data_IF_363258836534
#
_entry.id   IF_363258836534
#
_cell.length_a   1.000
_cell.length_b   1.000
_cell.length_c   1.000
_cell.angle_alpha   90.00
_cell.angle_beta   90.00
_cell.angle_gamma   90.00
#
_symmetry.space_group_name_H-M   'P 1'
#
loop_
_entity.id
_entity.type
_entity.pdbx_description
1 polymer ?
#
# COMPACT_ATOMS: atom_id res chain seq x y z
N UNK A 1 -4.44 1.72 -13.23
CA UNK A 1 -3.38 2.34 -12.23
C UNK A 1 -4.41 2.62 -10.64
N UNK A 2 -5.10 3.79 -10.92
CA UNK A 2 -6.00 4.11 -9.36
C UNK A 2 -6.48 3.28 -8.62
N UNK A 3 -7.63 1.70 -8.95
CA UNK A 3 -8.21 0.94 -8.28
C UNK A 3 -7.01 0.44 -7.51
N UNK A 4 -5.73 -0.03 -8.53
CA UNK A 4 -4.47 -0.64 -7.34
C UNK A 4 -4.66 -0.37 -6.28
N UNK A 5 -4.11 1.38 -6.11
CA UNK A 5 -4.07 1.95 -5.54
C UNK A 5 -4.56 2.24 -3.78
N UNK A 6 -6.27 1.95 -3.77
CA UNK A 6 -7.45 1.44 -2.77
C UNK A 6 -6.70 1.19 -2.00
N UNK A 7 -6.27 -0.21 -2.24
CA UNK A 7 -5.56 -1.02 -0.68
C UNK A 7 -4.76 -0.42 0.19
N UNK A 8 -3.42 0.01 -0.92
CA UNK A 8 -2.37 0.45 -0.26
C UNK A 8 -2.77 1.85 0.70
N UNK A 9 -3.68 2.91 -0.03
CA UNK A 9 -4.60 3.80 0.88
C UNK A 9 -5.13 3.09 2.20
N UNK A 10 -5.68 2.67 2.05
CA UNK A 10 -6.24 1.90 3.11
C UNK A 10 -5.52 1.53 4.04
N UNK A 11 -4.39 0.80 4.19
CA UNK A 11 -3.34 0.16 4.83
C UNK A 11 -2.79 1.10 5.84
N UNK A 12 -2.49 2.51 4.87
CA UNK A 12 -1.70 3.39 5.47
C UNK A 12 -2.79 4.00 6.49
N UNK A 13 -4.05 4.38 5.73
CA UNK A 13 -4.93 4.95 6.91
C UNK A 13 -5.30 4.35 8.27
N UNK A 14 -5.70 2.38 8.20
CA UNK A 14 -5.27 2.33 9.02
C UNK A 14 -3.93 1.80 10.54
N UNK A 15 -3.05 1.83 9.87
CA UNK A 15 -2.15 1.78 10.50
C UNK A 15 -1.51 3.14 11.07
N UNK A 16 -2.23 4.76 10.24
CA UNK A 16 -1.93 5.89 10.76
C UNK A 16 -3.49 5.91 12.48
N UNK A 17 -4.07 5.38 11.83
CA UNK A 17 -5.32 5.70 12.97
C UNK A 17 -4.69 4.53 14.36
N UNK A 18 -4.09 3.34 14.17
CA UNK A 18 -3.50 2.67 15.20
C UNK A 18 -2.57 3.39 16.45
N UNK A 19 -1.32 3.80 14.94
CA UNK A 19 -0.56 4.42 15.46
C UNK A 19 -1.39 5.62 16.51
N UNK A 20 -1.81 6.74 16.15
CA UNK A 20 -2.33 7.27 16.80
C UNK A 20 -3.09 6.71 18.26
N UNK A 21 -4.21 5.80 17.86
CA UNK A 21 -4.44 5.28 19.46
C UNK A 21 -3.84 5.28 20.16
N UNK A 22 -2.81 4.55 19.71
CA UNK A 22 -0.90 4.13 21.04
C UNK A 22 -0.35 5.53 21.14
N UNK A 23 -0.78 6.60 21.28
CA UNK A 23 -0.10 7.58 21.34
C UNK A 23 1.13 7.92 20.99
N UNK A 24 1.76 6.92 19.82
CA UNK A 24 3.20 6.83 18.61
C UNK A 24 3.12 8.28 18.18
N UNK A 25 3.11 9.38 18.46
CA UNK A 25 3.55 10.87 17.37
C UNK A 25 4.43 10.85 16.77
N UNK A 26 5.16 10.70 17.55
CA UNK A 26 6.65 10.71 16.91
C UNK A 26 7.19 9.46 16.09
N UNK A 27 7.07 8.26 15.90
CA UNK A 27 6.97 7.42 14.93
C UNK A 27 5.89 7.85 13.86
N UNK A 28 6.76 7.99 12.62
CA UNK A 28 6.07 8.35 11.11
C UNK A 28 5.71 6.96 10.51
N UNK A 29 4.00 7.00 10.80
CA UNK A 29 3.14 5.83 10.35
C UNK A 29 4.04 5.05 9.01
N UNK A 30 4.40 5.44 8.05
CA UNK A 30 5.06 4.92 6.76
C UNK A 30 6.24 3.48 7.04
N UNK A 31 6.64 4.12 8.68
CA UNK A 31 8.07 3.31 8.82
C UNK A 31 6.88 1.58 8.93
N UNK A 32 6.30 1.83 9.32
CA UNK A 32 5.23 0.69 9.89
C UNK A 32 4.28 0.39 8.39
N UNK A 33 3.57 0.85 7.95
CA UNK A 33 3.01 0.29 6.57
C UNK A 33 3.75 0.25 5.13
N UNK A 34 5.11 0.26 5.51
CA UNK A 34 5.83 -0.26 4.36
C UNK A 34 5.94 -1.69 4.17
N UNK A 35 6.54 -2.46 5.69
CA UNK A 35 6.60 -3.73 5.34
C UNK A 35 5.27 -4.46 5.29
N UNK A 36 4.07 -3.67 5.43
CA UNK A 36 2.65 -4.32 5.14
C UNK A 36 2.25 -3.87 3.45
N UNK A 37 2.77 -2.98 3.14
CA UNK A 37 2.36 -2.77 1.75
C UNK A 37 2.86 -3.70 0.76
N UNK A 38 4.61 -3.76 0.94
CA UNK A 38 5.24 -4.61 0.20
C UNK A 38 4.32 -6.37 0.33
N UNK A 39 4.39 -6.63 1.27
CA UNK A 39 3.51 -7.98 1.56
C UNK A 39 2.37 -8.30 0.64
N UNK A 40 1.20 -6.49 1.07
CA UNK A 40 0.21 -6.73 -0.10
C UNK A 40 0.71 -6.62 -1.12
N UNK A 41 1.38 -5.63 -1.55
CA UNK A 41 1.79 -6.31 -3.26
C UNK A 41 2.71 -7.55 -3.32
N UNK A 42 2.79 -8.22 -2.89
CA UNK A 42 3.34 -9.54 -3.74
C UNK A 42 2.04 -10.87 -3.39
N UNK A 43 1.31 -10.30 -2.51
CA UNK A 43 0.01 -11.37 -2.30
C UNK A 43 -0.93 -10.86 -3.42
N UNK A 44 -1.09 -10.15 -3.62
CA UNK A 44 -1.74 -9.51 -4.88
C UNK A 44 -1.36 -9.87 -6.08
N UNK A 45 -0.28 -10.31 -6.82
CA UNK A 45 0.61 -10.59 -7.46
C UNK A 45 1.05 -9.22 -8.51
N UNK A 46 1.23 -7.94 -7.41
CA UNK A 46 1.25 -6.52 -8.10
C UNK A 46 1.93 -6.43 -9.28
N UNK A 47 3.20 -7.34 -9.39
CA UNK A 47 3.61 -7.32 -10.02
C UNK A 47 3.48 -7.35 -11.80
N UNK A 48 2.46 -8.71 -11.72
CA UNK A 48 1.75 -8.98 -13.38
C UNK A 48 0.60 -8.03 -13.31
N UNK A 49 -0.11 -7.27 -12.05
CA UNK A 49 -1.07 -6.09 -12.37
C UNK A 49 -0.27 -4.85 -12.73
N UNK A 50 0.82 -4.44 -12.53
CA UNK A 50 1.78 -3.83 -13.03
C UNK A 50 1.92 -3.47 -14.91
N UNK A 51 2.85 -4.48 -15.05
CA UNK A 51 3.45 -5.22 -16.41
C UNK A 51 2.10 -5.43 -17.34
N UNK A 52 1.15 -6.00 -16.78
CA UNK A 52 -0.01 -6.15 -17.87
C UNK A 52 -0.77 -4.68 -17.82
N UNK A 53 -0.44 -3.60 -17.05
CA UNK A 53 -1.40 -2.64 -17.02
C UNK A 53 -0.51 -1.89 -18.37
N UNK A 54 1.02 -1.65 -18.22
CA UNK A 54 1.87 -1.17 -18.85
C UNK A 54 1.93 -1.96 -20.61
N UNK A 55 1.48 -2.92 -20.62
CA UNK A 55 1.60 -3.45 -21.90
C UNK A 55 0.39 -3.02 -22.76
N UNK A 56 -1.11 -3.14 -22.22
CA UNK A 56 -2.12 -2.55 -22.22
C UNK A 56 -2.10 -1.13 -22.46
N UNK A 57 -1.35 -0.43 -21.98
CA UNK A 57 -1.54 1.39 -22.61
C UNK A 57 -0.62 1.60 -23.70
N UNK A 58 0.34 0.39 -24.43
CA UNK A 58 1.08 0.61 -25.62
C UNK A 58 0.56 0.32 -26.62
N UNK A 59 -0.41 -1.03 -26.54
CA UNK A 59 -1.05 -1.67 -27.55
C UNK A 59 -2.34 -1.06 -28.08
#
# INVERSE_FOLDING_TARGET
>A
GFLIYIPFLVLDMVVASVLLSMGMMMLPPVMISLPFKLLLFVLVDGWNLLVGSLVKSFM
#
